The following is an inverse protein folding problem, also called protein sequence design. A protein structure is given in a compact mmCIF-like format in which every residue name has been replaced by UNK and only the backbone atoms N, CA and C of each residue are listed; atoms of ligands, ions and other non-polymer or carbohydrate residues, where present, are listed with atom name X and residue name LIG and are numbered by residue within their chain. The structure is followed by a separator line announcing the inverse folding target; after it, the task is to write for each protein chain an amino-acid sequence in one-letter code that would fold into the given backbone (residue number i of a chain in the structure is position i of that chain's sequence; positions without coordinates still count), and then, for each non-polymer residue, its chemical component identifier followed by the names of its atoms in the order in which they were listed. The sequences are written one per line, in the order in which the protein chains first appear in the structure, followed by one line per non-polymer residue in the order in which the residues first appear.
data_IF_331487875062
#
_entry.id   IF_331487875062
#
_cell.length_a   1.000
_cell.length_b   1.000
_cell.length_c   1.000
_cell.angle_alpha   90.00
_cell.angle_beta   90.00
_cell.angle_gamma   90.00
#
_symmetry.space_group_name_H-M   'P 1'
#
loop_
_entity.id
_entity.type
_entity.pdbx_description
1 polymer ?
#
# COMPACT_ATOMS: atom_id res chain seq x y z
N UNK A 1 28.74 -32.29 -7.72
CA UNK A 1 28.89 -30.89 -7.90
C UNK A 1 28.69 -30.02 -7.45
N UNK A 2 29.65 -30.32 -6.22
CA UNK A 2 29.61 -29.03 -4.92
C UNK A 2 31.10 -28.32 -5.31
N UNK A 3 31.33 -27.33 -5.71
CA UNK A 3 32.65 -26.30 -5.75
C UNK A 3 32.62 -26.18 -7.37
N UNK A 4 31.61 -24.73 -7.60
CA UNK A 4 32.24 -23.77 -8.28
C UNK A 4 31.56 -22.62 -8.32
N UNK A 5 31.73 -21.25 -8.42
CA UNK A 5 31.22 -20.07 -7.65
C UNK A 5 31.50 -19.66 -6.59
N UNK A 6 31.96 -19.02 -5.63
CA UNK A 6 32.72 -17.75 -5.08
C UNK A 6 34.27 -17.60 -5.59
N UNK A 7 34.62 -16.86 -6.51
CA UNK A 7 35.75 -16.09 -6.90
C UNK A 7 35.95 -14.54 -5.64
N UNK A 8 36.93 -14.80 -5.12
CA UNK A 8 37.74 -14.07 -3.34
C UNK A 8 38.04 -12.70 -3.77
N UNK A 9 37.44 -11.62 -4.22
CA UNK A 9 38.11 -10.28 -4.33
C UNK A 9 38.78 -9.98 -2.81
N UNK A 10 40.16 -10.44 -2.48
CA UNK A 10 41.14 -10.33 -1.82
C UNK A 10 40.89 -8.51 -1.90
N UNK A 11 40.41 -7.64 -0.78
CA UNK A 11 40.36 -6.05 -0.79
C UNK A 11 40.97 -6.08 0.83
N UNK A 12 42.52 -6.53 1.52
CA UNK A 12 43.40 -6.55 2.46
C UNK A 12 43.39 -4.90 3.11
N UNK A 13 42.50 -4.46 3.93
CA UNK A 13 42.70 -3.31 4.77
C UNK A 13 44.23 -3.17 4.93
N UNK A 14 45.10 -2.32 5.07
CA UNK A 14 46.35 -2.19 5.69
C UNK A 14 46.66 -2.96 7.29
N UNK A 15 45.61 -3.44 7.78
CA UNK A 15 45.64 -3.82 8.97
C UNK A 15 46.11 -5.42 8.93
N UNK A 16 46.04 -6.08 7.98
CA UNK A 16 45.74 -7.43 8.15
C UNK A 16 44.82 -8.53 8.12
N UNK A 17 43.34 -7.62 8.07
CA UNK A 17 42.29 -8.41 8.08
C UNK A 17 41.78 -8.22 6.76
N UNK A 18 41.83 -9.32 6.04
CA UNK A 18 40.87 -9.65 4.53
C UNK A 18 39.66 -9.33 4.92
N UNK A 19 39.12 -8.93 4.17
CA UNK A 19 37.52 -8.65 4.03
C UNK A 19 37.38 -9.47 3.11
N UNK A 20 36.98 -10.26 3.06
CA UNK A 20 36.26 -11.02 2.34
C UNK A 20 35.13 -10.47 1.85
N UNK A 21 34.75 -10.08 0.73
CA UNK A 21 33.75 -9.14 -0.27
C UNK A 21 33.01 -10.69 -0.20
N UNK A 22 31.94 -10.69 0.45
CA UNK A 22 30.65 -11.72 0.58
C UNK A 22 29.36 -11.41 -0.67
N UNK A 23 29.14 -12.16 -1.42
CA UNK A 23 27.67 -11.19 -2.14
C UNK A 23 26.60 -11.80 -1.65
N UNK A 24 26.08 -10.37 -1.76
CA UNK A 24 25.04 -10.08 -0.72
C UNK A 24 23.48 -10.60 -1.47
N UNK A 25 23.22 -11.34 -2.44
CA UNK A 25 22.41 -11.60 -2.67
C UNK A 25 21.21 -11.13 -3.10
N UNK A 26 21.67 -9.97 -3.61
CA UNK A 26 21.51 -8.83 -4.32
C UNK A 26 20.34 -9.14 -5.84
N UNK A 27 21.28 -9.70 -6.54
CA UNK A 27 21.13 -9.91 -8.11
C UNK A 27 21.68 -11.46 -8.43
N UNK A 28 20.73 -12.48 -8.96
CA UNK A 28 20.57 -14.07 -9.32
C UNK A 28 21.89 -13.83 -10.19
N UNK A 29 23.57 -14.19 -10.20
CA UNK A 29 24.66 -14.27 -10.76
C UNK A 29 24.77 -15.11 -11.69
N UNK A 30 23.99 -16.43 -11.90
CA UNK A 30 24.07 -17.24 -12.91
C UNK A 30 22.42 -18.01 -12.84
N UNK A 31 21.47 -17.61 -13.79
CA UNK A 31 20.04 -17.95 -14.15
C UNK A 31 20.12 -19.01 -14.50
N UNK A 32 19.64 -19.94 -14.42
CA UNK A 32 19.36 -21.41 -14.87
C UNK A 32 17.79 -21.15 -15.40
N UNK A 33 17.09 -22.18 -16.21
CA UNK A 33 16.07 -22.17 -17.12
C UNK A 33 15.86 -23.18 -17.39
N UNK A 34 14.67 -23.91 -16.72
CA UNK A 34 13.90 -24.89 -16.50
C UNK A 34 13.00 -25.01 -17.71
N UNK A 35 11.72 -26.05 -18.00
CA UNK A 35 10.53 -25.97 -18.71
C UNK A 35 9.85 -25.20 -17.91
N UNK A 36 8.94 -24.63 -18.71
CA UNK A 36 7.66 -23.30 -17.84
C UNK A 36 6.92 -24.25 -17.20
N UNK A 37 6.59 -23.46 -15.80
CA UNK A 37 5.93 -24.41 -14.92
C UNK A 37 4.39 -23.59 -15.55
N UNK A 38 3.81 -24.84 -15.74
CA UNK A 38 1.75 -24.36 -15.75
C UNK A 38 1.34 -23.72 -14.30
N UNK A 39 1.93 -24.49 -13.10
CA UNK A 39 1.33 -24.53 -11.88
C UNK A 39 0.60 -25.31 -11.46
N UNK A 40 0.42 -25.64 -9.99
CA UNK A 40 -0.73 -26.98 -9.66
C UNK A 40 -1.78 -26.55 -10.13
N UNK A 41 -2.55 -27.36 -10.37
CA UNK A 41 -4.04 -28.02 -10.69
C UNK A 41 -5.10 -28.66 -9.39
N UNK A 42 -4.83 -28.23 -8.49
CA UNK A 42 -5.83 -29.05 -7.29
C UNK A 42 -6.80 -29.58 -7.32
N UNK A 43 -7.05 -28.53 -8.25
CA UNK A 43 -9.54 -28.87 -8.58
C UNK A 43 -9.68 -29.21 -9.90
N UNK A 44 -8.68 -29.72 -10.62
CA UNK A 44 -8.35 -29.77 -11.69
C UNK A 44 -9.61 -29.37 -13.31
N UNK A 45 -9.63 -27.82 -12.63
CA UNK A 45 -10.49 -26.61 -13.53
C UNK A 45 -9.49 -25.47 -13.55
N UNK A 46 -8.59 -25.21 -12.83
CA UNK A 46 -8.08 -24.19 -13.10
C UNK A 46 -6.85 -24.02 -14.34
N UNK A 47 -6.77 -25.52 -14.98
CA UNK A 47 -5.42 -25.34 -16.36
C UNK A 47 -6.20 -24.58 -17.42
N UNK A 48 -8.01 -24.73 -17.47
CA UNK A 48 -8.39 -24.33 -18.45
C UNK A 48 -8.81 -23.34 -18.80
N UNK A 49 -8.72 -22.67 -17.65
CA UNK A 49 -8.83 -21.10 -16.78
C UNK A 49 -7.34 -19.96 -17.06
N UNK A 50 -6.52 -21.07 -17.28
CA UNK A 50 -5.53 -20.23 -17.21
C UNK A 50 -4.98 -19.67 -18.52
N UNK A 51 -4.24 -18.23 -19.07
CA UNK A 51 -4.18 -17.76 -20.23
C UNK A 51 -3.07 -17.18 -20.35
N UNK A 52 -2.56 -17.15 -21.76
CA UNK A 52 -1.42 -16.79 -22.27
C UNK A 52 0.05 -17.88 -22.27
N UNK A 53 0.74 -18.01 -22.96
CA UNK A 53 1.94 -18.65 -22.91
C UNK A 53 3.34 -18.31 -22.13
N UNK A 54 3.45 -19.05 -21.06
CA UNK A 54 4.58 -18.62 -20.81
C UNK A 54 6.11 -18.07 -20.89
N UNK A 55 6.66 -17.06 -20.44
CA UNK A 55 7.67 -16.87 -21.19
C UNK A 55 9.14 -16.38 -20.08
N UNK A 56 9.93 -15.99 -20.53
CA UNK A 56 11.44 -16.27 -19.55
C UNK A 56 11.87 -14.80 -20.04
N UNK A 57 11.76 -13.61 -18.85
CA UNK A 57 12.68 -12.63 -19.12
C UNK A 57 14.34 -12.79 -18.39
N UNK A 58 14.98 -12.31 -18.93
CA UNK A 58 16.75 -12.05 -17.83
C UNK A 58 16.59 -11.05 -17.41
N UNK A 59 16.39 -10.00 -17.66
CA UNK A 59 15.46 -8.86 -16.77
C UNK A 59 15.28 -9.22 -15.51
N UNK A 60 13.97 -9.77 -15.71
CA UNK A 60 13.36 -10.43 -14.66
C UNK A 60 14.27 -10.66 -14.13
N UNK A 61 14.89 -11.92 -14.49
CA UNK A 61 15.32 -13.49 -13.37
C UNK A 61 16.72 -12.52 -12.82
N UNK A 62 16.76 -11.22 -13.02
CA UNK A 62 18.02 -10.63 -11.99
C UNK A 62 17.80 -10.24 -10.62
N UNK A 63 16.42 -10.10 -10.40
CA UNK A 63 15.81 -10.29 -9.35
C UNK A 63 14.44 -10.63 -8.52
N UNK A 64 14.27 -11.88 -9.31
CA UNK A 64 13.49 -12.97 -8.77
C UNK A 64 13.73 -14.19 -9.83
N UNK A 65 11.99 -14.78 -9.90
CA UNK A 65 11.94 -15.73 -11.09
C UNK A 65 11.51 -15.22 -12.29
N UNK A 66 12.45 -16.07 -13.33
CA UNK A 66 12.50 -14.97 -14.87
C UNK A 66 11.07 -15.41 -15.41
N UNK A 67 10.04 -15.97 -15.08
CA UNK A 67 8.62 -16.42 -15.74
C UNK A 67 7.90 -15.67 -15.62
N UNK A 68 7.29 -15.33 -16.83
CA UNK A 68 6.06 -14.60 -16.74
C UNK A 68 4.92 -15.13 -17.96
N UNK A 69 3.86 -15.05 -16.55
CA UNK A 69 2.79 -16.07 -16.98
C UNK A 69 3.01 -17.52 -16.84
N UNK A 70 1.82 -18.42 -16.97
CA UNK A 70 0.48 -17.97 -17.44
C UNK A 70 -0.44 -17.18 -16.24
N UNK A 71 -1.26 -16.56 -16.52
CA UNK A 71 -2.20 -15.92 -15.46
C UNK A 71 -3.50 -16.66 -15.81
N UNK A 72 -4.11 -17.03 -14.44
CA UNK A 72 -5.77 -17.92 -14.15
C UNK A 72 -6.68 -16.26 -14.42
N UNK A 73 -7.51 -16.49 -15.63
CA UNK A 73 -8.18 -15.09 -15.56
C UNK A 73 -9.76 -15.57 -14.52
N UNK A 74 -10.72 -16.84 -14.93
CA UNK A 74 -11.71 -16.82 -14.50
C UNK A 74 -12.76 -16.23 -14.84
N UNK A 75 -14.13 -16.38 -14.61
CA UNK A 75 -15.12 -15.36 -14.85
C UNK A 75 -15.04 -14.24 -13.91
N UNK A 76 -14.85 -14.34 -12.62
CA UNK A 76 -14.11 -13.34 -11.81
C UNK A 76 -13.38 -12.15 -12.20
N UNK A 77 -12.05 -13.01 -12.81
CA UNK A 77 -11.04 -11.94 -13.10
C UNK A 77 -11.32 -11.05 -14.26
N UNK A 78 -12.01 -12.23 -15.21
CA UNK A 78 -13.03 -11.31 -16.52
C UNK A 78 -13.57 -9.89 -16.05
N UNK A 79 -14.93 -10.34 -15.63
CA UNK A 79 -15.63 -9.19 -14.78
C UNK A 79 -14.89 -7.99 -14.03
N UNK A 80 -13.88 -8.10 -13.43
CA UNK A 80 -13.14 -7.24 -12.73
C UNK A 80 -12.65 -6.96 -13.98
N UNK A 81 -11.63 -7.26 -14.54
CA UNK A 81 -11.03 -6.52 -15.68
C UNK A 81 -11.71 -5.53 -16.60
N UNK A 82 -12.83 -6.29 -17.45
CA UNK A 82 -13.57 -5.44 -17.92
C UNK A 82 -14.80 -4.19 -17.33
N UNK A 83 -15.02 -4.62 -15.86
CA UNK A 83 -15.70 -3.02 -15.71
C UNK A 83 -14.72 -2.32 -15.00
N UNK A 84 -13.10 -2.45 -14.70
CA UNK A 84 -11.92 -1.67 -13.83
C UNK A 84 -11.77 -0.90 -15.58
N UNK A 85 -11.63 -1.56 -16.91
CA UNK A 85 -11.51 -0.95 -18.04
C UNK A 85 -12.37 0.26 -18.62
N UNK A 86 -13.74 -0.57 -18.18
CA UNK A 86 -15.11 0.56 -18.21
C UNK A 86 -14.59 2.04 -17.39
N UNK A 87 -14.75 1.52 -15.82
CA UNK A 87 -13.81 3.27 -15.05
C UNK A 87 -12.92 3.51 -15.67
N UNK A 88 -11.90 2.77 -15.95
CA UNK A 88 -10.38 3.77 -16.41
C UNK A 88 -10.63 4.35 -17.55
N UNK A 89 -11.43 4.17 -18.68
CA UNK A 89 -12.26 4.91 -19.85
C UNK A 89 -12.90 5.60 -19.54
N UNK A 90 -14.05 5.93 -18.77
CA UNK A 90 -14.72 6.90 -17.89
C UNK A 90 -14.09 7.91 -17.62
N UNK A 91 -13.16 7.75 -17.12
CA UNK A 91 -12.20 8.62 -16.07
C UNK A 91 -11.16 9.10 -17.15
N UNK A 92 -10.31 8.55 -18.61
CA UNK A 92 -9.45 9.47 -18.83
C UNK A 92 -10.32 9.92 -19.79
N UNK A 93 -11.36 9.65 -21.05
CA UNK A 93 -12.68 10.50 -21.51
C UNK A 93 -12.73 11.55 -20.84
N UNK A 94 -13.23 11.29 -19.72
CA UNK A 94 -13.39 12.73 -18.85
C UNK A 94 -12.63 13.84 -18.78
N UNK A 95 -11.22 13.43 -18.37
CA UNK A 95 -10.11 14.10 -18.60
C UNK A 95 -9.60 14.51 -19.73
N UNK A 96 -9.94 13.84 -20.80
CA UNK A 96 -9.47 14.06 -22.83
C UNK A 96 -10.63 15.36 -22.71
N UNK A 97 -12.34 14.97 -22.18
CA UNK A 97 -12.39 16.03 -22.76
C UNK A 97 -12.57 17.47 -22.20
N UNK A 98 -12.02 17.35 -20.62
CA UNK A 98 -11.86 18.96 -20.21
C UNK A 98 -10.77 19.86 -20.94
N UNK A 99 -9.79 19.04 -21.76
CA UNK A 99 -9.09 19.57 -22.76
C UNK A 99 -8.93 19.72 -24.13
N UNK A 100 -10.46 19.66 -24.68
CA UNK A 100 -11.04 19.59 -25.51
C UNK A 100 -10.60 18.79 -26.52
N UNK A 101 -10.26 17.50 -26.39
CA UNK A 101 -9.77 16.07 -26.93
C UNK A 101 -8.57 16.55 -27.58
N UNK A 102 -7.44 17.11 -27.32
CA UNK A 102 -6.21 17.38 -27.38
C UNK A 102 -5.40 16.63 -26.49
N UNK A 103 -4.92 15.40 -27.33
CA UNK A 103 -3.86 14.65 -26.79
C UNK A 103 -2.09 15.72 -26.06
N UNK A 104 -2.37 16.36 -26.98
CA UNK A 104 -0.92 17.08 -26.36
C UNK A 104 -0.56 17.65 -25.60
N UNK A 105 -2.18 18.40 -24.84
CA UNK A 105 -2.78 18.93 -23.95
C UNK A 105 -2.83 18.43 -22.34
N UNK A 106 -3.77 16.78 -22.92
CA UNK A 106 -3.89 15.90 -21.97
C UNK A 106 -2.86 15.19 -21.43
N UNK A 107 -1.34 14.91 -22.03
CA UNK A 107 -0.41 14.54 -21.29
C UNK A 107 0.48 16.01 -20.41
N UNK A 108 0.41 16.93 -21.48
CA UNK A 108 0.58 18.12 -20.48
C UNK A 108 0.34 18.14 -19.12
N UNK A 109 -1.41 18.13 -19.30
CA UNK A 109 -1.79 18.67 -17.55
C UNK A 109 -2.39 17.45 -17.28
N UNK A 110 -2.17 16.01 -17.66
CA UNK A 110 -2.21 14.78 -16.65
C UNK A 110 -2.65 14.50 -15.43
N UNK A 111 -1.61 15.13 -14.56
CA UNK A 111 -1.84 15.15 -13.64
C UNK A 111 -2.50 16.06 -12.35
N UNK A 112 -3.19 16.85 -13.45
CA UNK A 112 -4.11 18.45 -12.81
C UNK A 112 -5.33 17.96 -13.16
N UNK A 113 -5.75 17.32 -14.62
CA UNK A 113 -6.78 16.73 -14.73
C UNK A 113 -7.57 15.71 -13.75
N UNK A 114 -9.03 16.02 -13.16
CA UNK A 114 -9.83 15.01 -12.49
C UNK A 114 -11.05 14.55 -13.17
N UNK A 115 -11.63 13.53 -12.72
CA UNK A 115 -13.17 13.21 -12.55
C UNK A 115 -14.05 13.63 -11.21
N UNK A 116 -14.12 14.88 -11.22
CA UNK A 116 -14.86 15.31 -10.07
C UNK A 116 -15.91 14.37 -9.20
N UNK A 117 -16.06 14.30 -7.99
CA UNK A 117 -17.52 13.97 -7.84
C UNK A 117 -18.99 15.09 -7.78
N UNK A 118 -20.02 14.79 -7.57
CA UNK A 118 -20.81 15.53 -7.66
C UNK A 118 -21.41 16.75 -6.67
N UNK A 119 -21.55 17.69 -6.79
CA UNK A 119 -21.60 19.11 -5.84
C UNK A 119 -22.78 18.39 -4.66
N UNK A 120 -22.81 19.32 -3.63
CA UNK A 120 -23.56 19.17 -2.79
C UNK A 120 -25.15 19.17 -2.94
N UNK A 121 -25.37 19.97 -3.93
CA UNK A 121 -26.73 19.96 -4.06
C UNK A 121 -27.22 19.20 -4.74
N UNK A 122 -26.87 17.95 -4.83
CA UNK A 122 -27.07 16.63 -5.36
C UNK A 122 -27.47 15.76 -4.23
N UNK A 123 -27.07 15.94 -2.93
CA UNK A 123 -26.98 15.27 -2.13
C UNK A 123 -26.77 13.81 -2.71
N UNK A 124 -27.18 12.92 -1.92
CA UNK A 124 -27.27 11.50 -2.58
C UNK A 124 -27.67 10.79 -3.72
N UNK A 125 -28.21 11.83 -4.44
CA UNK A 125 -29.14 11.42 -5.76
C UNK A 125 -28.49 11.68 -6.84
N UNK A 126 -28.54 10.74 -8.18
CA UNK A 126 -28.22 10.64 -9.27
C UNK A 126 -28.28 12.05 -9.97
N UNK A 127 -27.34 12.32 -10.04
CA UNK A 127 -26.97 13.96 -10.77
C UNK A 127 -26.81 13.73 -12.29
N UNK A 128 -27.06 14.65 -13.01
CA UNK A 128 -26.69 15.10 -14.51
C UNK A 128 -25.35 14.63 -15.10
N UNK A 129 -25.42 13.63 -16.50
CA UNK A 129 -23.89 13.67 -16.54
C UNK A 129 -22.92 14.29 -16.64
N UNK A 130 -22.95 15.78 -16.93
CA UNK A 130 -22.19 16.82 -17.09
C UNK A 130 -22.52 17.62 -15.77
N UNK A 131 -22.35 17.05 -14.29
CA UNK A 131 -22.53 16.89 -13.38
C UNK A 131 -22.06 16.35 -12.03
N UNK A 132 -21.39 15.48 -12.44
CA UNK A 132 -21.17 14.50 -11.58
C UNK A 132 -21.76 12.95 -11.45
N UNK A 133 -22.32 13.09 -12.52
CA UNK A 133 -23.04 11.65 -12.80
C UNK A 133 -21.87 10.39 -13.40
N UNK A 134 -20.98 11.06 -13.92
CA UNK A 134 -19.88 10.16 -14.74
C UNK A 134 -19.16 9.95 -13.36
N UNK A 135 -18.85 10.41 -12.70
CA UNK A 135 -18.61 10.21 -11.50
C UNK A 135 -18.92 8.80 -10.44
N UNK A 136 -20.15 9.06 -10.54
CA UNK A 136 -20.93 7.77 -9.84
C UNK A 136 -20.95 6.34 -10.57
N UNK A 137 -21.02 6.34 -12.30
CA UNK A 137 -20.84 5.68 -13.10
C UNK A 137 -19.75 4.66 -13.16
N UNK A 138 -18.91 5.77 -13.19
CA UNK A 138 -17.53 5.19 -13.11
C UNK A 138 -16.82 4.49 -11.65
N UNK A 139 -17.34 5.50 -10.75
CA UNK A 139 -17.78 4.40 -9.12
C UNK A 139 -18.37 3.28 -9.22
N UNK A 140 -19.31 3.13 -9.67
CA UNK A 140 -20.19 1.97 -9.71
C UNK A 140 -19.32 0.27 -10.16
N UNK A 141 -19.00 0.87 -11.28
CA UNK A 141 -17.63 0.11 -12.44
C UNK A 141 -16.27 -0.41 -11.46
N UNK A 142 -16.07 0.71 -10.70
CA UNK A 142 -14.73 0.59 -9.83
C UNK A 142 -15.04 -0.27 -8.68
N UNK A 143 -16.14 -0.45 -8.03
CA UNK A 143 -16.77 -0.76 -7.09
C UNK A 143 -16.71 -2.44 -7.35
N UNK A 144 -17.47 -2.75 -8.65
CA UNK A 144 -17.60 -3.89 -9.07
C UNK A 144 -16.21 -4.74 -9.63
N UNK A 145 -15.14 -3.85 -10.31
CA UNK A 145 -13.78 -4.24 -10.61
C UNK A 145 -13.32 -4.88 -9.11
N UNK A 146 -13.46 -3.82 -8.18
CA UNK A 146 -12.73 -4.58 -7.15
C UNK A 146 -13.00 -5.12 -5.89
N UNK A 147 -14.44 -5.53 -5.64
CA UNK A 147 -14.71 -6.59 -5.50
C UNK A 147 -14.70 -8.14 -6.50
N UNK A 148 -14.97 -8.26 -7.44
CA UNK A 148 -14.85 -9.09 -8.13
C UNK A 148 -13.37 -9.58 -8.28
N UNK A 149 -12.23 -9.01 -7.84
CA UNK A 149 -10.93 -9.05 -7.62
C UNK A 149 -10.75 -9.37 -6.47
N UNK A 150 -11.49 -9.05 -5.51
CA UNK A 150 -11.40 -9.42 -3.58
C UNK A 150 -11.38 -11.05 -4.08
N UNK A 151 -13.13 -11.32 -4.61
CA UNK A 151 -13.75 -12.79 -4.38
C UNK A 151 -12.61 -13.64 -5.27
N UNK A 152 -11.74 -13.04 -6.71
CA UNK A 152 -11.11 -13.86 -7.28
C UNK A 152 -10.21 -14.22 -6.17
N UNK A 153 -9.60 -13.60 -5.66
CA UNK A 153 -8.35 -14.01 -4.49
C UNK A 153 -8.42 -14.77 -3.51
N UNK A 154 -10.12 -14.68 -3.52
CA UNK A 154 -10.47 -15.61 -2.09
C UNK A 154 -10.55 -17.07 -2.92
N UNK A 155 -11.25 -17.47 -3.84
CA UNK A 155 -11.71 -18.43 -4.78
C UNK A 155 -10.33 -19.35 -5.01
N UNK A 156 -9.33 -18.52 -6.03
CA UNK A 156 -7.85 -19.02 -5.67
C UNK A 156 -7.57 -19.15 -4.75
N UNK A 157 -7.17 -19.19 -3.47
CA UNK A 157 -6.93 -19.93 -2.18
C UNK A 157 -7.71 -20.61 -1.89
N UNK A 158 -8.75 -20.58 -2.09
CA UNK A 158 -9.66 -22.04 -1.86
C UNK A 158 -9.25 -22.96 -2.86
N UNK A 159 -8.87 -22.90 -4.45
CA UNK A 159 -8.58 -23.74 -5.64
C UNK A 159 -7.52 -24.42 -5.19
N UNK A 160 -6.65 -23.45 -4.63
CA UNK A 160 -5.29 -24.17 -4.01
C UNK A 160 -5.24 -25.00 -2.59
N UNK A 161 -6.38 -24.60 -1.82
CA UNK A 161 -6.65 -25.32 -0.13
C UNK A 161 -5.66 -24.64 0.44
N UNK A 162 -5.30 -23.52 0.28
CA UNK A 162 -4.48 -22.45 0.83
C UNK A 162 -5.57 -21.53 2.42
N UNK A 163 -5.00 -21.07 3.21
CA UNK A 163 -5.00 -20.27 4.21
C UNK A 163 -5.83 -18.85 3.11
N UNK A 164 -6.29 -18.13 3.67
CA UNK A 164 -7.55 -16.77 2.98
C UNK A 164 -6.51 -15.47 3.27
N UNK A 165 -5.48 -15.99 4.00
CA UNK A 165 -4.99 -14.45 4.75
C UNK A 165 -4.79 -13.36 3.77
N UNK A 166 -4.36 -13.48 2.69
CA UNK A 166 -4.28 -12.30 1.61
C UNK A 166 -5.57 -11.59 1.39
N UNK A 167 -6.39 -12.84 0.75
CA UNK A 167 -8.18 -12.14 0.70
C UNK A 167 -8.92 -11.05 2.21
N UNK A 168 -7.84 -11.77 2.96
CA UNK A 168 -8.61 -10.97 4.41
C UNK A 168 -7.72 -9.68 4.75
N UNK A 169 -6.14 -9.30 4.04
CA UNK A 169 -5.52 -8.43 3.71
C UNK A 169 -6.15 -7.56 3.06
N UNK A 170 -6.40 -8.07 1.81
CA UNK A 170 -6.87 -7.44 0.80
C UNK A 170 -8.34 -6.82 1.16
N UNK A 171 -9.29 -7.01 1.80
CA UNK A 171 -10.62 -6.81 2.06
C UNK A 171 -10.72 -5.65 3.19
N UNK A 172 -9.59 -5.76 4.05
CA UNK A 172 -9.26 -4.55 5.09
C UNK A 172 -8.49 -3.45 4.52
N UNK A 173 -8.21 -3.22 3.38
CA UNK A 173 -7.94 -2.23 2.14
C UNK A 173 -8.93 -1.85 1.53
N UNK A 174 -9.95 -2.44 1.00
CA UNK A 174 -10.89 -2.55 0.73
C UNK A 174 -12.09 -1.61 1.92
N UNK A 175 -11.87 -2.02 3.14
CA UNK A 175 -12.30 -1.26 3.98
C UNK A 175 -12.76 0.12 4.16
N UNK A 176 -10.85 0.60 4.01
CA UNK A 176 -10.74 1.86 4.12
C UNK A 176 -11.30 2.65 2.53
N UNK A 177 -11.06 1.71 1.72
CA UNK A 177 -11.81 1.88 0.22
C UNK A 177 -12.94 2.52 0.31
N UNK A 178 -13.70 1.82 0.71
CA UNK A 178 -15.50 2.10 0.76
C UNK A 178 -15.69 3.01 1.79
N UNK A 179 -14.94 3.54 3.20
CA UNK A 179 -15.27 4.39 3.89
C UNK A 179 -15.24 5.96 3.55
N UNK A 180 -14.25 5.60 2.56
CA UNK A 180 -13.48 6.74 1.96
C UNK A 180 -14.15 7.02 0.76
N UNK A 181 -14.79 6.30 -0.23
CA UNK A 181 -15.57 6.63 -1.00
C UNK A 181 -17.37 6.22 -1.65
N UNK A 182 -17.51 5.87 0.26
CA UNK A 182 -19.25 5.23 -0.09
C UNK A 182 -19.69 5.67 1.29
N UNK A 183 -19.05 4.66 2.46
CA UNK A 183 -20.09 4.95 4.09
C UNK A 183 -19.68 5.96 4.37
N UNK A 184 -18.53 6.56 4.70
CA UNK A 184 -18.69 8.21 4.91
C UNK A 184 -19.73 9.34 4.49
N UNK A 185 -19.58 9.07 2.53
CA UNK A 185 -20.12 10.22 2.13
C UNK A 185 -21.26 9.50 1.96
N UNK A 186 -21.87 8.67 2.41
CA UNK A 186 -23.92 8.52 2.80
C UNK A 186 -23.97 9.03 4.20
N UNK A 187 -22.83 8.30 5.17
CA UNK A 187 -23.64 9.33 6.22
C UNK A 187 -23.67 10.71 6.47
N UNK A 188 -22.79 11.20 5.64
CA UNK A 188 -22.46 12.47 5.32
C UNK A 188 -23.53 13.28 4.44
N UNK A 189 -24.81 12.19 3.91
CA UNK A 189 -25.93 12.63 3.03
C UNK A 189 -25.36 13.22 1.75
N UNK A 190 -23.83 13.36 1.17
CA UNK A 190 -23.93 13.77 -0.13
C UNK A 190 -22.40 12.96 -0.77
N UNK A 191 -22.70 13.45 -1.76
CA UNK A 191 -21.58 12.52 -2.30
C UNK A 191 -20.03 13.52 -2.79
N UNK A 192 -20.84 14.87 -2.89
CA UNK A 192 -19.52 15.79 -2.23
C UNK A 192 -18.28 15.39 -1.20
N UNK A 193 -18.39 14.47 -0.82
CA UNK A 193 -17.65 13.87 0.23
C UNK A 193 -16.47 13.22 -0.03
N UNK A 194 -16.51 12.75 -1.06
CA UNK A 194 -16.16 11.39 -2.12
C UNK A 194 -14.54 11.83 -2.23
N UNK A 195 -13.86 11.15 -2.78
CA UNK A 195 -12.31 11.14 -3.10
C UNK A 195 -12.65 11.33 -4.72
N UNK A 196 -12.25 12.69 -5.62
CA UNK A 196 -12.03 12.50 -6.70
C UNK A 196 -10.97 11.51 -7.65
N UNK A 197 -10.89 11.70 -8.90
CA UNK A 197 -10.04 10.55 -9.54
C UNK A 197 -9.14 11.43 -10.76
N UNK A 198 -8.34 11.89 -10.02
CA UNK A 198 -7.03 12.25 -10.36
C UNK A 198 -5.84 12.54 -9.15
N UNK A 199 -4.88 12.83 -10.47
CA UNK A 199 -3.35 12.88 -9.11
C UNK A 199 -3.18 13.94 -8.57
N UNK A 200 -3.03 15.04 -8.51
CA UNK A 200 -3.13 16.75 -8.02
C UNK A 200 -4.53 16.29 -7.24
N UNK A 201 -5.48 15.95 -7.81
CA UNK A 201 -7.15 16.35 -6.73
C UNK A 201 -7.20 15.71 -5.89
N UNK A 202 -6.33 14.45 -5.65
CA UNK A 202 -6.99 13.43 -4.66
C UNK A 202 -6.16 13.65 -3.32
N UNK A 203 -4.90 14.49 -3.85
CA UNK A 203 -4.22 14.99 -2.78
C UNK A 203 -4.70 16.08 -2.40
N UNK A 204 -4.91 16.95 -3.15
CA UNK A 204 -6.26 18.32 -2.89
C UNK A 204 -6.83 18.01 -2.13
N UNK A 205 -7.39 16.96 -2.06
CA UNK A 205 -9.20 16.24 -1.11
C UNK A 205 -8.37 16.06 0.07
N UNK A 206 -7.24 15.15 0.15
CA UNK A 206 -6.79 14.83 1.50
C UNK A 206 -5.83 15.77 2.43
N UNK A 207 -5.92 16.97 1.86
CA UNK A 207 -5.60 18.37 2.51
C UNK A 207 -6.44 18.79 3.17
N UNK A 208 -7.81 19.03 2.30
CA UNK A 208 -8.99 19.94 2.53
C UNK A 208 -9.92 19.05 3.49
N UNK A 209 -10.14 17.68 3.39
CA UNK A 209 -10.38 17.32 4.13
C UNK A 209 -9.76 17.41 6.03
N UNK A 210 -8.14 17.31 5.88
CA UNK A 210 -7.69 17.31 7.16
C UNK A 210 -7.70 19.10 7.38
N UNK A 211 -7.88 20.23 6.80
CA UNK A 211 -8.21 21.13 7.15
C UNK A 211 -9.53 21.15 7.91
N UNK A 212 -10.55 21.07 6.71
CA UNK A 212 -12.12 20.98 7.06
C UNK A 212 -12.64 20.50 8.67
N UNK A 213 -11.47 19.30 8.72
CA UNK A 213 -11.76 18.51 10.39
C UNK A 213 -11.19 18.63 11.26
N UNK A 214 -10.18 19.70 11.16
CA UNK A 214 -9.54 20.69 12.38
C UNK A 214 -8.70 19.66 12.52
N UNK A 215 -7.46 19.60 11.66
CA UNK A 215 -5.99 18.92 11.42
C UNK A 215 -6.40 17.28 12.05
N UNK A 216 -6.34 16.67 11.19
CA UNK A 216 -6.01 15.08 11.29
C UNK A 216 -4.70 14.46 11.86
N UNK A 217 -3.65 15.23 12.53
CA UNK A 217 -2.53 14.73 13.43
C UNK A 217 -3.42 14.58 14.66
N UNK A 218 -4.27 15.13 15.10
CA UNK A 218 -5.22 15.21 16.77
C UNK A 218 -6.06 14.06 16.38
N UNK A 219 -6.24 13.15 15.10
CA UNK A 219 -7.38 11.97 15.29
C UNK A 219 -6.32 10.94 15.61
N UNK A 220 -7.33 10.21 16.97
CA UNK A 220 -6.26 9.48 17.38
C UNK A 220 -5.88 7.68 16.68
N UNK A 221 -7.08 7.53 15.76
CA UNK A 221 -6.74 6.54 14.52
C UNK A 221 -5.81 6.73 13.40
N UNK A 222 -5.72 8.11 13.35
CA UNK A 222 -4.92 8.62 11.98
C UNK A 222 -3.96 8.32 12.56
N UNK A 223 -3.25 8.84 13.41
CA UNK A 223 -2.29 8.19 14.17
C UNK A 223 -1.65 6.85 14.39
N UNK A 224 -2.71 5.92 14.64
CA UNK A 224 -2.70 4.70 15.21
C UNK A 224 -2.32 3.74 13.34
N UNK A 225 -2.80 4.36 12.73
CA UNK A 225 -2.77 4.23 10.99
C UNK A 225 -1.29 4.50 10.14
N UNK A 226 -0.83 5.62 10.91
CA UNK A 226 0.77 6.17 10.76
C UNK A 226 1.80 5.01 11.33
N UNK A 227 1.47 4.73 13.14
CA UNK A 227 1.92 3.92 13.43
C UNK A 227 2.14 2.23 13.05
N UNK A 228 1.03 2.21 12.36
CA UNK A 228 1.01 0.71 11.81
C UNK A 228 1.72 0.58 10.30
N UNK A 229 1.78 1.93 9.52
CA UNK A 229 2.61 1.91 8.24
C UNK A 229 3.85 1.96 8.59
N UNK A 230 4.04 3.21 9.20
CA UNK A 230 6.29 3.12 9.53
C UNK A 230 6.73 1.79 10.35
N UNK A 231 5.32 0.78 11.28
CA UNK A 231 5.76 -0.16 11.74
C UNK A 231 5.80 -1.47 10.47
N UNK A 232 4.70 -1.09 9.59
CA UNK A 232 4.78 -2.02 8.12
C UNK A 232 6.39 -2.10 7.36
N UNK A 233 6.58 -0.60 7.14
CA UNK A 233 8.22 -0.14 6.64
C UNK A 233 9.41 -0.73 7.60
N UNK A 234 9.56 -0.79 9.00
CA UNK A 234 10.32 -1.41 9.79
C UNK A 234 10.20 -2.89 9.89
N UNK A 235 9.54 -3.41 9.89
CA UNK A 235 9.34 -4.83 9.91
C UNK A 235 9.42 -5.29 8.72
N UNK A 236 8.98 -4.75 7.36
CA UNK A 236 9.59 -5.40 6.31
C UNK A 236 11.20 -4.86 6.14
N UNK A 237 11.63 -4.17 6.58
CA UNK A 237 13.21 -3.80 6.60
C UNK A 237 13.91 -4.89 7.39
N UNK A 238 13.41 -4.90 8.77
CA UNK A 238 13.96 -5.75 9.28
C UNK A 238 13.98 -7.13 9.17
N UNK A 239 12.73 -7.66 8.38
CA UNK A 239 12.39 -9.32 8.38
C UNK A 239 13.30 -9.67 6.61
N UNK A 240 13.23 -8.34 5.73
CA UNK A 240 13.70 -8.88 4.59
C UNK A 240 15.17 -8.89 4.54
N UNK A 241 15.98 -7.64 5.32
CA UNK A 241 17.35 -7.85 5.76
C UNK A 241 18.11 -8.91 6.37
N UNK A 242 16.99 -9.53 7.11
CA UNK A 242 17.17 -10.89 8.22
C UNK A 242 17.02 -12.01 7.04
N UNK A 243 16.28 -12.12 6.41
CA UNK A 243 16.30 -13.11 5.56
C UNK A 243 17.51 -13.35 4.33
N UNK A 244 18.02 -12.06 4.10
CA UNK A 244 19.02 -11.91 3.37
C UNK A 244 20.29 -11.86 3.98
N UNK A 245 20.10 -12.26 5.14
CA UNK A 245 21.58 -12.00 6.02
C UNK A 245 22.04 -13.93 6.18
N UNK A 246 20.67 -14.33 6.22
CA UNK A 246 20.72 -15.73 6.79
C UNK A 246 20.55 -16.99 5.41
N UNK A 247 20.39 -16.05 4.09
CA UNK A 247 20.31 -16.53 2.65
C UNK A 247 21.34 -17.97 2.51
N UNK A 248 22.65 -17.53 2.90
CA UNK A 248 23.12 -18.35 2.84
C UNK A 248 23.07 -20.03 3.42
N UNK A 249 22.09 -19.94 4.53
CA UNK A 249 21.73 -21.17 5.18
C UNK A 249 20.66 -21.78 4.39
N UNK A 250 19.90 -21.02 3.31
CA UNK A 250 18.39 -21.34 3.17
C UNK A 250 17.53 -20.47 3.94
N UNK A 251 17.64 -19.84 4.63
CA UNK A 251 16.82 -18.73 5.02
C UNK A 251 14.95 -18.57 4.57
N UNK A 252 15.96 -18.01 2.98
CA UNK A 252 14.35 -17.79 2.01
C UNK A 252 13.30 -19.18 1.73
N UNK A 253 13.89 -20.41 2.26
CA UNK A 253 13.09 -21.58 2.45
C UNK A 253 12.22 -21.79 3.62
N UNK A 254 11.34 -20.46 3.58
CA UNK A 254 10.84 -20.13 4.69
C UNK A 254 9.42 -21.77 5.46
N UNK A 255 9.03 -22.13 4.43
CA UNK A 255 8.11 -23.05 4.59
C UNK A 255 9.22 -24.17 5.16
N UNK A 256 9.84 -24.58 4.76
CA UNK A 256 10.76 -25.90 5.46
C UNK A 256 10.87 -25.01 6.49
N UNK A 257 11.61 -24.44 6.80
CA UNK A 257 12.29 -23.09 8.17
C UNK A 257 11.61 -23.64 9.11
N UNK A 258 9.63 -23.10 9.25
CA UNK A 258 8.57 -23.26 9.62
C UNK A 258 8.88 -24.75 10.31
N UNK A 259 8.59 -25.53 9.51
CA UNK A 259 8.02 -26.92 9.65
C UNK A 259 9.30 -27.30 10.15
N UNK A 260 10.74 -27.56 9.79
CA UNK A 260 11.68 -28.25 10.50
C UNK A 260 13.05 -26.97 10.62
N UNK A 261 13.32 -26.89 12.21
CA UNK A 261 13.48 -25.55 12.26
C UNK A 261 15.52 -25.58 12.09
N UNK A 262 15.91 -24.94 10.81
CA UNK A 262 17.01 -24.83 10.56
C UNK A 262 17.84 -23.74 11.30
N UNK A 263 19.09 -23.68 10.89
CA UNK A 263 20.31 -22.42 11.95
C UNK A 263 19.76 -21.48 10.87
N UNK A 264 19.56 -21.20 10.14
CA UNK A 264 18.72 -20.01 9.23
C UNK A 264 18.34 -19.04 10.19
N UNK A 265 16.93 -20.38 11.00
CA UNK A 265 15.99 -19.35 11.80
C UNK A 265 16.37 -18.97 12.96
N UNK A 266 17.39 -20.06 13.91
CA UNK A 266 18.15 -20.32 14.82
C UNK A 266 18.98 -18.93 14.96
N UNK A 267 19.78 -18.86 13.90
CA UNK A 267 20.44 -17.55 13.96
C UNK A 267 19.79 -15.92 13.28
N UNK A 268 18.97 -16.37 12.88
CA UNK A 268 17.72 -14.81 12.70
C UNK A 268 17.05 -14.71 14.19
N UNK A 269 16.98 -15.61 14.97
CA UNK A 269 16.27 -15.65 15.90
C UNK A 269 16.94 -14.76 17.10
N UNK A 270 17.68 -15.65 17.57
CA UNK A 270 19.50 -15.10 18.21
C UNK A 270 19.92 -14.08 17.86
N UNK A 271 19.77 -13.31 16.75
CA UNK A 271 19.95 -12.03 16.47
C UNK A 271 19.26 -10.89 16.72
N UNK A 272 18.20 -11.19 16.67
CA UNK A 272 16.69 -10.72 17.27
C UNK A 272 16.56 -10.47 19.02
N UNK A 273 16.66 -11.46 19.66
CA UNK A 273 16.70 -11.53 20.99
C UNK A 273 18.04 -10.82 21.79
N UNK A 274 19.23 -11.36 20.55
CA UNK A 274 20.34 -10.31 21.85
C UNK A 274 20.74 -9.07 21.30
N UNK A 275 19.51 -8.72 20.14
CA UNK A 275 19.62 -6.64 19.61
C UNK A 275 18.60 -5.86 20.49
N UNK A 276 17.22 -7.23 20.57
CA UNK A 276 16.59 -5.96 21.37
C UNK A 276 15.43 -6.99 22.83
N UNK A 277 16.11 -8.33 23.42
CA UNK A 277 15.68 -8.69 24.50
C UNK A 277 14.61 -9.72 23.85
N UNK A 278 14.26 -9.88 22.92
CA UNK A 278 12.93 -10.79 22.62
C UNK A 278 13.38 -11.28 21.27
N UNK A 279 12.49 -11.95 20.47
CA UNK A 279 12.60 -12.55 19.03
C UNK A 279 11.50 -13.10 18.72
N UNK A 280 10.91 -13.11 17.06
CA UNK A 280 10.11 -14.05 17.03
C UNK A 280 10.48 -15.64 16.69
N UNK A 281 9.49 -16.00 15.89
CA UNK A 281 9.99 -17.33 14.97
C UNK A 281 9.96 -16.81 13.64
N UNK A 282 10.12 -17.89 12.83
CA UNK A 282 9.93 -18.09 11.22
C UNK A 282 8.61 -17.63 10.96
N UNK A 283 7.64 -18.80 11.56
CA UNK A 283 6.17 -18.33 10.85
C UNK A 283 5.37 -17.17 11.89
N UNK A 284 6.32 -16.71 13.30
CA UNK A 284 5.72 -15.59 14.17
C UNK A 284 5.77 -14.45 13.36
N UNK A 285 6.84 -14.13 13.06
CA UNK A 285 7.43 -12.87 12.20
C UNK A 285 6.55 -12.83 10.87
N UNK A 286 5.71 -13.64 9.64
CA UNK A 286 4.63 -13.22 8.93
C UNK A 286 3.69 -12.60 9.59
N UNK A 287 3.32 -13.32 10.81
CA UNK A 287 1.83 -12.82 11.57
C UNK A 287 2.07 -11.41 12.23
N UNK A 288 3.20 -11.48 12.78
CA UNK A 288 3.64 -9.68 12.89
C UNK A 288 3.47 -8.55 11.64
N UNK A 289 3.89 -9.21 10.81
CA UNK A 289 4.27 -8.04 9.32
C UNK A 289 2.10 -8.09 8.83
N UNK A 290 1.89 -9.45 8.76
CA UNK A 290 0.55 -9.22 8.35
C UNK A 290 -0.38 -8.73 9.25
N UNK A 291 -0.36 -8.45 10.11
CA UNK A 291 -0.90 -7.59 11.05
C UNK A 291 -1.06 -6.52 11.53
N UNK A 292 0.46 -5.75 11.37
CA UNK A 292 0.51 -4.30 10.87
C UNK A 292 0.09 -3.93 9.45
N UNK A 293 0.31 -4.55 8.38
CA UNK A 293 -0.21 -3.91 7.31
C UNK A 293 -1.71 -4.33 7.28
N UNK A 294 -2.63 -4.77 7.80
CA UNK A 294 -4.02 -4.96 8.17
C UNK A 294 -4.61 -4.14 9.07
N UNK A 295 -3.49 -3.68 10.29
CA UNK A 295 -4.34 -2.65 10.70
C UNK A 295 -4.05 -1.29 10.43
N UNK A 296 -2.95 -1.23 9.57
CA UNK A 296 -3.14 0.33 8.80
C UNK A 296 -4.41 1.01 8.31
N UNK A 297 -4.92 0.47 7.00
CA UNK A 297 -6.44 0.47 6.38
C UNK A 297 -7.72 0.32 7.53
N UNK A 298 -7.53 -0.46 8.50
CA UNK A 298 -8.60 -0.49 9.46
C UNK A 298 -8.45 0.41 10.46
N UNK A 299 -7.54 0.89 10.99
CA UNK A 299 -7.41 2.19 12.20
C UNK A 299 -7.91 3.15 10.77
N UNK A 300 -6.92 3.31 9.76
CA UNK A 300 -7.55 4.50 8.56
C UNK A 300 -8.97 4.70 8.94
N UNK A 301 -9.65 3.56 8.53
CA UNK A 301 -10.77 3.86 7.90
C UNK A 301 -11.86 4.09 9.12
N UNK A 302 -11.41 3.28 10.61
CA UNK A 302 -11.99 3.86 12.08
C UNK A 302 -12.07 4.96 11.49
N UNK A 303 -10.97 5.94 11.95
CA UNK A 303 -10.68 7.65 11.78
C UNK A 303 -11.59 8.64 10.68
N UNK A 304 -11.25 8.53 9.33
CA UNK A 304 -11.88 8.60 8.59
C UNK A 304 -13.51 8.61 8.40
N UNK A 305 -14.11 7.65 9.02
CA UNK A 305 -15.56 7.15 9.25
C UNK A 305 -16.18 7.84 10.15
N UNK A 306 -15.55 8.10 11.63
CA UNK A 306 -15.32 9.18 12.92
C UNK A 306 -15.92 10.31 12.17
N UNK A 307 -14.94 10.90 11.25
CA UNK A 307 -14.72 12.31 11.13
C UNK A 307 -15.92 13.11 10.57
N UNK A 308 -16.21 14.19 10.41
CA UNK A 308 -18.05 14.81 10.19
C UNK A 308 -19.13 13.67 10.97
N UNK A 309 -19.28 12.40 10.77
CA UNK A 309 -20.26 12.02 11.90
C UNK A 309 -19.86 11.55 13.16
N UNK A 310 -18.83 11.88 13.59
CA UNK A 310 -18.85 12.40 15.31
C UNK A 310 -17.96 13.42 15.66
N UNK A 311 -16.65 13.50 14.91
CA UNK A 311 -16.03 14.68 15.48
C UNK A 311 -16.18 15.66 14.06
N UNK A 312 -16.22 16.58 14.52
CA UNK A 312 -16.43 17.88 13.32
C UNK A 312 -14.73 18.65 13.69
N UNK A 313 -14.15 18.20 14.59
CA UNK A 313 -13.08 19.11 14.85
C UNK A 313 -11.99 18.17 15.90
N UNK A 314 -10.92 17.92 15.01
CA UNK A 314 -10.05 16.68 15.99
C UNK A 314 -9.25 17.58 16.77
N UNK A 315 -8.78 18.98 16.33
CA UNK A 315 -8.07 19.59 17.31
C UNK A 315 -8.83 20.47 18.72
N UNK A 316 -9.82 20.48 18.55
CA UNK A 316 -10.97 20.67 19.34
C UNK A 316 -10.86 19.33 20.78
N UNK A 317 -11.45 18.33 20.04
CA UNK A 317 -11.50 17.03 20.45
C UNK A 317 -10.40 16.45 21.33
N UNK A 318 -9.25 16.79 20.75
CA UNK A 318 -7.98 16.59 21.58
C UNK A 318 -7.50 17.64 22.96
N UNK A 319 -7.75 19.14 22.67
CA UNK A 319 -8.16 19.83 24.00
C UNK A 319 -9.36 19.49 24.97
N UNK A 320 -10.54 18.99 24.31
CA UNK A 320 -10.93 18.54 25.36
C UNK A 320 -10.54 17.39 26.45
N UNK A 321 -9.92 16.38 25.54
CA UNK A 321 -9.30 15.45 25.93
C UNK A 321 -7.33 15.08 26.71
N UNK A 322 -7.55 16.55 27.06
CA UNK A 322 -6.40 16.86 27.64
C UNK A 322 -5.14 15.96 26.79
N UNK A 323 -4.34 16.16 25.72
CA UNK A 323 -3.48 15.50 24.64
C UNK A 323 -2.88 16.58 23.64
N UNK A 324 -3.53 17.82 23.21
CA UNK A 324 -2.84 18.60 22.26
C UNK A 324 -2.14 19.56 23.90
N UNK A 325 -0.56 19.58 23.25
CA UNK A 325 0.20 20.15 23.41
C UNK A 325 -0.44 21.79 24.08
N UNK A 326 0.37 21.98 24.94
CA UNK A 326 0.19 23.50 25.03
C UNK A 326 1.29 24.05 24.87
N UNK A 327 1.30 25.53 24.23
CA UNK A 327 2.73 26.51 24.04
C UNK A 327 2.64 26.98 24.66
N UNK A 328 3.48 27.38 26.05
CA UNK A 328 3.42 28.45 27.20
C UNK A 328 4.27 29.41 26.45
N UNK A 329 4.79 29.64 25.74
CA UNK A 329 5.99 30.59 25.06
C UNK A 329 5.24 31.88 24.42
N UNK A 330 5.57 33.21 23.94
CA UNK A 330 5.22 34.16 23.20
C UNK A 330 4.81 33.60 21.86
N UNK A 331 3.60 33.71 21.42
CA UNK A 331 3.13 33.21 20.09
C UNK A 331 2.77 34.13 19.46
N UNK A 332 2.56 34.66 18.25
CA UNK A 332 1.74 35.63 17.77
C UNK A 332 2.85 36.91 16.99
N UNK A 333 2.04 37.66 16.10
CA UNK A 333 2.45 38.62 15.72
C UNK A 333 2.82 39.86 16.81
N UNK A 334 1.91 39.92 17.66
CA UNK A 334 2.58 40.42 18.94
C UNK A 334 3.04 40.05 19.89
N UNK A 335 3.49 38.69 19.63
CA UNK A 335 5.30 38.57 20.43
C UNK A 335 6.76 39.03 19.73
N UNK A 336 6.22 39.17 18.04
CA UNK A 336 7.43 40.13 17.61
C UNK A 336 7.56 41.53 18.38
N UNK A 337 8.05 41.74 19.16
CA UNK A 337 9.00 43.19 19.58
C UNK A 337 8.88 44.33 18.32
N UNK A 338 8.79 45.13 18.69
CA UNK A 338 9.13 46.27 17.67
C UNK A 338 10.05 46.06 16.67
N UNK A 339 10.32 46.17 15.19
CA UNK A 339 11.23 46.11 14.84
C UNK A 339 12.69 46.86 15.54
N UNK A 340 12.28 48.38 15.97
CA UNK A 340 13.14 49.00 16.96
C UNK A 340 13.52 47.92 18.14
N UNK A 341 12.60 47.10 19.19
CA UNK A 341 13.33 46.10 19.74
C UNK A 341 14.39 44.89 19.36
N UNK A 342 13.97 44.37 17.94
CA UNK A 342 14.18 43.46 16.96
C UNK A 342 15.68 44.04 16.48
N UNK A 343 15.74 45.36 16.36
CA UNK A 343 17.50 46.12 15.79
C UNK A 343 18.33 46.90 17.57
N UNK A 344 17.86 46.22 18.51
CA UNK A 344 18.69 46.91 19.74
C UNK A 344 18.26 48.13 19.73
N UNK A 345 16.91 48.90 18.99
CA UNK A 345 17.04 50.37 19.70
C UNK A 345 15.38 51.29 20.02
N UNK A 346 14.98 50.28 21.66
CA UNK A 346 14.32 50.09 22.30
C UNK A 346 14.46 51.45 23.16
N UNK A 347 14.67 52.16 23.51
CA UNK A 347 14.79 52.89 24.73
C UNK A 347 14.93 52.72 25.76
#
# INVERSE_FOLDING_TARGET
MVELVAGTADLAKPSGDVIMAEYQNIFTQVQVQGRPEWGMDDSGLMMAERVGTPRFSKLVGWFGNAQIGPINFGMLGIVSLASGLIWFFIVGLNMLAQVGWSLPEFLRQLFWLALEPPGPEHGLSMPPLNDGGWYIISSFFLLVAVLGWWLRTYQLAQQHKMGKHVAWAFASAIWLFLVLGLFRPILMGSWSEAVPYGIFPHLDWTTAFSIRYGNLYYNPFHCLSIVFLYGSVLLFAMHGATILAVSRFGGDRELEQIVDRGTASERAALFWRWTMGFNATMEGIHRWAWWFAVLTPITGGIGILLTGTVVDNWFIWAQEHNFAPMYDGSYGYEAYGSYQAFIGQEE
#
